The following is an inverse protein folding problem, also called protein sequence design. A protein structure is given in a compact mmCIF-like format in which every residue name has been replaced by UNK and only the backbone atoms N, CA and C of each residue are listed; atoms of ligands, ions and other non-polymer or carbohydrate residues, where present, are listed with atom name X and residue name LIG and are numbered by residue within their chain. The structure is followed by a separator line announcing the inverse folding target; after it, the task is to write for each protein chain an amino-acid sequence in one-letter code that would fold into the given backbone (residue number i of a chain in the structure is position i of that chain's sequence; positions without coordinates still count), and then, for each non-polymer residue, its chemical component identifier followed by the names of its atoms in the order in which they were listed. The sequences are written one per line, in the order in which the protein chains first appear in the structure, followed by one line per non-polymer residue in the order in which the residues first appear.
data_IF_018578684057
#
_entry.id   IF_018578684057
#
_cell.length_a   1.000
_cell.length_b   1.000
_cell.length_c   1.000
_cell.angle_alpha   90.00
_cell.angle_beta   90.00
_cell.angle_gamma   90.00
#
_symmetry.space_group_name_H-M   'P 1'
#
loop_
_entity.id
_entity.type
_entity.pdbx_description
1 polymer ?
#
# COMPACT_ATOMS: atom_id res chain seq x y z
N UNK A 1 -7.53 -18.84 7.65
CA UNK A 1 -6.08 -17.82 8.32
C UNK A 1 -6.04 -15.98 8.29
N UNK A 2 -5.78 -16.14 9.22
CA UNK A 2 -5.98 -13.90 8.92
C UNK A 2 -4.73 -13.35 8.86
N UNK A 3 -3.53 -14.36 8.71
CA UNK A 3 -2.36 -13.81 8.48
C UNK A 3 -2.14 -14.16 6.50
N UNK A 4 -1.88 -13.49 5.48
CA UNK A 4 -2.41 -13.48 4.68
C UNK A 4 -1.22 -13.08 3.51
N UNK A 5 -1.20 -13.36 2.73
CA UNK A 5 0.23 -13.15 1.37
C UNK A 5 -0.94 -11.66 0.23
N UNK A 6 0.13 -11.42 -0.36
CA UNK A 6 -0.03 -10.08 -1.00
C UNK A 6 -1.18 -10.93 -2.62
N UNK A 7 -0.79 -12.15 -2.46
CA UNK A 7 -1.54 -12.70 -4.08
C UNK A 7 -2.82 -13.34 -3.54
N UNK A 8 -2.91 -13.69 -2.16
CA UNK A 8 -4.17 -14.23 -1.81
C UNK A 8 -5.45 -13.33 -1.28
N UNK A 9 -5.23 -12.22 -1.59
CA UNK A 9 -5.92 -10.92 -1.08
C UNK A 9 -6.27 -10.10 -2.42
N UNK A 10 -5.38 -10.11 -3.66
CA UNK A 10 -5.15 -9.35 -4.36
C UNK A 10 -5.84 -10.02 -6.04
N UNK A 11 -5.37 -11.19 -6.14
CA UNK A 11 -5.82 -12.22 -6.90
C UNK A 11 -7.42 -12.01 -7.58
N UNK A 12 -7.95 -12.23 -5.84
CA UNK A 12 -9.78 -12.03 -6.06
C UNK A 12 -9.93 -11.13 -6.43
N UNK A 13 -9.65 -9.62 -6.78
CA UNK A 13 -10.16 -8.60 -7.05
C UNK A 13 -10.38 -8.43 -8.39
N UNK A 14 -9.14 -9.26 -9.31
CA UNK A 14 -9.40 -9.25 -10.63
C UNK A 14 -10.51 -9.38 -11.21
N UNK A 15 -10.94 -10.73 -10.75
CA UNK A 15 -12.46 -11.79 -10.71
C UNK A 15 -13.45 -10.20 -10.28
N UNK A 16 -13.55 -10.00 -9.04
CA UNK A 16 -14.41 -9.45 -8.57
C UNK A 16 -14.78 -8.19 -8.75
N UNK A 17 -14.27 -7.60 -9.25
CA UNK A 17 -13.86 -6.47 -9.39
C UNK A 17 -14.04 -5.68 -8.85
N UNK A 18 -13.18 -5.63 -7.92
CA UNK A 18 -12.45 -4.80 -6.65
C UNK A 18 -11.25 -4.68 -6.47
N UNK A 19 -10.88 -3.51 -5.18
CA UNK A 19 -9.72 -3.92 -5.07
C UNK A 19 -9.46 -3.75 -3.15
N UNK A 20 -7.97 -4.01 -2.98
CA UNK A 20 -7.44 -3.72 -1.40
C UNK A 20 -6.91 -2.70 -1.47
N UNK A 21 -7.27 -2.01 -0.28
CA UNK A 21 -6.23 -1.19 0.50
C UNK A 21 -5.21 -1.21 1.10
N UNK A 22 -3.89 -0.78 0.93
CA UNK A 22 -2.75 -0.31 1.46
C UNK A 22 -2.49 0.59 2.10
N UNK A 23 -2.74 0.59 3.37
CA UNK A 23 -3.00 1.60 4.77
C UNK A 23 -1.95 1.88 4.94
N UNK A 24 -1.14 3.34 4.79
CA UNK A 24 0.12 3.56 5.48
C UNK A 24 0.30 3.71 7.10
N UNK A 25 1.07 2.63 7.79
CA UNK A 25 1.24 3.03 9.22
C UNK A 25 2.16 3.80 9.32
N UNK A 26 2.18 4.20 10.71
CA UNK A 26 2.92 5.15 11.05
C UNK A 26 3.37 4.85 12.72
N UNK A 27 2.23 4.22 13.53
CA UNK A 27 2.14 4.17 14.55
C UNK A 27 1.52 2.74 15.15
N UNK A 28 1.54 2.25 16.27
CA UNK A 28 0.65 1.35 17.19
C UNK A 28 -0.83 1.63 16.53
N UNK A 29 -1.13 2.80 17.06
CA UNK A 29 -2.57 3.48 17.19
C UNK A 29 -3.40 3.42 15.46
N UNK A 30 -2.67 3.85 14.30
CA UNK A 30 -2.79 3.65 13.03
C UNK A 30 -3.06 2.25 12.99
N UNK A 31 -1.90 1.34 12.70
CA UNK A 31 -2.45 -0.26 12.21
C UNK A 31 -3.49 -1.25 13.26
N UNK A 32 -3.85 -0.79 14.30
CA UNK A 32 -4.85 -1.08 14.68
C UNK A 32 -6.26 -0.79 14.21
N UNK A 33 -6.25 0.90 14.36
CA UNK A 33 -7.32 1.27 13.59
C UNK A 33 -7.87 0.53 12.36
N UNK A 34 -6.60 0.47 11.54
CA UNK A 34 -7.12 0.05 10.04
C UNK A 34 -7.24 -1.33 10.00
N UNK A 35 -6.71 -2.27 11.10
CA UNK A 35 -7.45 -3.86 11.06
C UNK A 35 -8.97 -3.80 11.59
N UNK A 36 -9.17 -2.40 12.42
CA UNK A 36 -10.93 -2.58 13.11
C UNK A 36 -11.40 -2.18 12.20
N UNK A 37 -10.68 -1.21 11.43
CA UNK A 37 -11.96 -0.73 9.64
C UNK A 37 -12.37 -1.80 9.14
N UNK A 38 -11.02 -3.15 8.73
CA UNK A 38 -11.50 -3.92 8.03
C UNK A 38 -12.23 -4.97 8.11
N UNK A 39 -12.23 -5.20 9.64
CA UNK A 39 -12.71 -6.25 10.48
C UNK A 39 -14.18 -5.29 10.59
N UNK A 40 -14.23 -4.15 10.52
CA UNK A 40 -15.85 -3.72 10.63
C UNK A 40 -16.55 -3.64 9.31
N UNK A 41 -15.85 -3.57 8.43
CA UNK A 41 -16.32 -3.87 6.45
C UNK A 41 -16.16 -5.15 6.33
N UNK A 42 -15.56 -6.19 7.11
CA UNK A 42 -15.63 -7.55 6.65
C UNK A 42 -14.91 -7.57 5.52
N UNK A 43 -13.49 -7.17 5.43
CA UNK A 43 -13.01 -7.26 4.12
C UNK A 43 -11.19 -7.12 4.55
N UNK A 44 -10.14 -7.49 3.43
CA UNK A 44 -8.87 -7.97 3.63
C UNK A 44 -8.01 -6.33 4.05
N UNK A 45 -7.10 -6.22 4.19
CA UNK A 45 -6.38 -5.33 5.05
C UNK A 45 -4.82 -5.20 4.45
N UNK A 46 -4.23 -4.23 3.69
CA UNK A 46 -2.89 -4.65 4.00
C UNK A 46 -2.26 -3.75 4.63
N UNK A 47 -1.35 -3.80 5.78
CA UNK A 47 -0.50 -2.68 6.89
C UNK A 47 0.76 -2.50 5.85
N UNK A 48 0.97 -1.22 5.50
CA UNK A 48 2.23 -0.85 4.64
C UNK A 48 3.22 -0.38 5.79
N UNK A 49 4.34 -0.61 6.13
CA UNK A 49 5.59 -0.06 6.42
C UNK A 49 6.64 0.73 4.93
N UNK A 50 6.06 2.05 4.91
CA UNK A 50 6.86 2.74 4.01
C UNK A 50 8.36 3.49 4.88
N UNK A 51 9.03 4.06 4.00
CA UNK A 51 10.32 4.80 4.29
C UNK A 51 10.81 5.34 5.59
N UNK A 52 9.22 6.70 5.78
CA UNK A 52 9.30 7.30 6.48
C UNK A 52 8.85 6.65 7.93
N UNK A 53 8.33 5.58 8.07
CA UNK A 53 7.53 4.60 9.43
C UNK A 53 8.60 3.66 9.72
N UNK A 54 9.62 3.38 8.57
CA UNK A 54 11.06 2.23 9.19
C UNK A 54 12.15 3.50 9.86
N UNK A 55 12.10 4.62 9.33
CA UNK A 55 13.31 5.02 9.67
C UNK A 55 13.03 5.84 11.12
N UNK A 56 11.72 6.05 11.60
CA UNK A 56 11.13 5.80 12.97
C UNK A 56 10.88 4.70 13.74
N UNK A 57 10.42 3.57 13.39
CA UNK A 57 10.36 2.74 13.77
C UNK A 57 11.27 1.30 13.46
N UNK A 58 12.03 0.79 13.87
CA UNK A 58 12.62 -0.79 13.00
C UNK A 58 11.88 -2.10 12.98
N UNK A 59 12.09 -2.29 11.83
CA UNK A 59 11.31 -3.42 11.26
C UNK A 59 11.20 -4.55 12.21
N UNK A 60 12.15 -5.08 12.97
CA UNK A 60 11.63 -6.15 13.92
C UNK A 60 10.70 -5.71 14.47
N UNK A 61 9.83 -4.24 15.39
CA UNK A 61 9.08 -3.94 16.08
C UNK A 61 8.01 -3.89 14.93
N UNK A 62 7.98 -3.36 14.11
CA UNK A 62 6.76 -3.14 12.95
C UNK A 62 6.57 -4.37 12.77
N UNK A 63 7.74 -5.66 12.55
CA UNK A 63 7.22 -7.47 11.98
C UNK A 63 5.98 -7.65 12.84
N UNK A 64 6.65 -7.58 14.68
CA UNK A 64 5.98 -7.93 15.44
C UNK A 64 4.75 -7.27 15.82
N UNK A 65 4.59 -6.52 15.64
CA UNK A 65 3.01 -5.25 15.50
C UNK A 65 2.52 -5.91 14.56
N UNK A 66 2.45 -6.24 13.47
CA UNK A 66 2.03 -6.67 12.24
C UNK A 66 1.42 -8.35 12.64
N UNK A 67 2.82 -8.95 12.86
CA UNK A 67 2.32 -10.07 13.17
C UNK A 67 1.18 -10.34 13.96
N UNK A 68 0.98 -9.94 14.68
CA UNK A 68 0.15 -10.04 16.51
C UNK A 68 -1.15 -9.62 15.95
N UNK A 69 -1.28 -8.16 14.96
CA UNK A 69 -2.57 -7.58 14.48
C UNK A 69 -3.28 -9.13 13.61
N UNK A 70 -2.46 -9.03 12.79
CA UNK A 70 -2.88 -10.26 11.85
C UNK A 70 -3.07 -11.34 12.16
N UNK A 71 -2.79 -11.92 13.52
CA UNK A 71 -3.14 -13.43 14.01
C UNK A 71 -4.33 -13.26 14.62
N UNK A 72 -4.39 -12.08 15.24
CA UNK A 72 -5.64 -11.74 16.09
C UNK A 72 -6.96 -11.11 15.53
N UNK A 73 -6.58 -10.79 14.49
CA UNK A 73 -7.75 -10.33 13.23
C UNK A 73 -8.68 -11.77 12.64
N UNK A 74 -9.70 -10.75 12.28
CA UNK A 74 -11.21 -11.95 12.11
C UNK A 74 -10.82 -11.81 10.25
N UNK A 75 -10.17 -10.92 9.68
CA UNK A 75 -10.12 -11.02 8.53
C UNK A 75 -8.48 -11.05 7.71
N UNK A 76 -8.49 -11.69 6.45
CA UNK A 76 -7.31 -11.24 6.07
C UNK A 76 -5.96 -10.03 6.16
N UNK A 77 -5.25 -10.39 6.82
CA UNK A 77 -4.48 -8.88 6.96
C UNK A 77 -3.19 -9.21 6.69
N UNK A 78 -2.44 -8.46 5.40
CA UNK A 78 -1.28 -8.37 4.93
C UNK A 78 0.14 -7.89 5.52
N UNK A 79 1.14 -7.87 6.04
CA UNK A 79 1.77 -7.29 6.26
C UNK A 79 3.47 -7.13 5.21
N UNK A 80 3.29 -5.70 4.58
CA UNK A 80 3.77 -5.33 3.82
C UNK A 80 4.89 -4.27 3.43
N UNK A 81 6.31 -4.47 3.28
CA UNK A 81 7.31 -3.68 3.22
C UNK A 81 6.82 -2.57 1.91
N UNK A 82 6.93 -1.45 1.88
CA UNK A 82 7.00 -0.28 0.83
C UNK A 82 7.91 0.37 0.56
N UNK A 83 8.33 0.62 -0.67
CA UNK A 83 9.22 1.22 -1.29
C UNK A 83 10.90 0.53 -0.26
N UNK A 84 11.13 -0.65 -0.98
CA UNK A 84 12.52 -1.69 -0.38
C UNK A 84 13.33 -1.14 -1.49
N UNK A 85 14.49 -0.79 -0.87
CA UNK A 85 15.70 0.44 -1.23
C UNK A 85 16.46 -1.21 -2.22
N UNK A 86 16.88 -2.42 -1.63
CA UNK A 86 17.72 -3.40 -2.00
C UNK A 86 17.03 -4.38 -1.42
N UNK A 87 17.64 -5.35 -1.77
CA UNK A 87 17.17 -6.71 -1.80
C UNK A 87 17.64 -7.06 0.00
N UNK A 88 18.51 -6.65 0.37
CA UNK A 88 18.82 -6.74 1.96
C UNK A 88 17.57 -6.12 2.99
N UNK A 89 17.31 -4.91 2.51
CA UNK A 89 15.64 -4.58 3.13
C UNK A 89 14.55 -5.77 3.45
N UNK A 90 14.65 -5.63 1.81
CA UNK A 90 13.87 -6.66 1.62
C UNK A 90 13.65 -8.40 2.05
N UNK A 91 14.59 -8.91 2.31
CA UNK A 91 15.10 -9.79 3.23
C UNK A 91 14.65 -9.53 4.45
N UNK A 92 15.70 -8.74 5.60
CA UNK A 92 15.45 -8.15 6.48
C UNK A 92 13.88 -8.38 6.74
N UNK A 93 12.63 -7.74 6.12
CA UNK A 93 11.60 -7.63 6.59
C UNK A 93 10.65 -8.86 6.28
N UNK A 94 11.83 -9.73 5.28
CA UNK A 94 10.78 -11.44 5.65
C UNK A 94 11.08 -11.71 6.61
N UNK A 95 12.64 -12.03 7.47
CA UNK A 95 13.12 -12.34 8.48
C UNK A 95 12.24 -11.90 9.63
N UNK A 96 11.85 -10.39 9.52
CA UNK A 96 10.79 -9.87 10.95
C UNK A 96 9.13 -10.35 10.40
N UNK A 97 9.12 -11.88 9.43
CA UNK A 97 7.54 -11.81 9.37
C UNK A 97 6.56 -11.31 8.70
N UNK A 98 7.44 -10.33 7.70
CA UNK A 98 6.24 -9.78 6.50
C UNK A 98 5.84 -11.17 5.48
N UNK A 99 4.55 -10.76 4.89
CA UNK A 99 3.93 -11.29 4.15
C UNK A 99 4.05 -10.81 3.00
N UNK A 100 4.54 -9.73 2.53
CA UNK A 100 4.41 -9.41 1.48
C UNK A 100 5.96 -7.91 1.15
N UNK A 101 6.67 -7.88 0.20
CA UNK A 101 7.26 -6.80 0.74
C UNK A 101 7.40 -6.12 -1.60
N UNK A 102 7.54 -5.13 -1.35
CA UNK A 102 7.75 -3.94 -2.44
C UNK A 102 9.59 -4.05 -2.74
N UNK A 103 10.10 -4.46 -3.80
CA UNK A 103 11.11 -4.03 -4.45
C UNK A 103 10.86 -2.91 -5.32
N UNK A 104 11.85 -1.24 -4.83
CA UNK A 104 11.89 -0.24 -5.87
C UNK A 104 12.59 -0.12 -6.76
N UNK A 105 12.70 -0.62 -7.84
CA UNK A 105 13.88 0.05 -8.82
C UNK A 105 13.07 0.73 -10.03
N UNK A 106 12.49 1.68 -9.73
CA UNK A 106 11.66 2.49 -10.43
C UNK A 106 12.89 3.74 -11.10
N UNK A 107 13.57 3.89 -10.40
CA UNK A 107 14.53 5.04 -10.35
C UNK A 107 15.84 4.33 -11.99
N UNK A 108 16.03 2.67 -11.85
CA UNK A 108 17.53 2.14 -12.36
C UNK A 108 16.76 2.49 -14.21
N UNK A 109 17.49 1.48 -15.14
CA UNK A 109 17.16 1.21 -16.05
C UNK A 109 16.38 0.24 -16.09
N UNK A 110 15.52 -0.25 -16.90
CA UNK A 110 14.45 -1.36 -17.38
C UNK A 110 15.13 -2.24 -17.11
N UNK A 111 16.92 -2.84 -17.68
CA UNK A 111 17.24 -3.83 -17.39
C UNK A 111 17.78 -3.98 -16.11
N UNK A 112 18.47 -3.07 -15.37
CA UNK A 112 18.86 -2.96 -13.72
C UNK A 112 17.64 -3.20 -13.26
N UNK A 113 16.56 -2.64 -12.77
CA UNK A 113 14.85 -2.87 -12.54
C UNK A 113 14.53 -4.47 -12.66
N UNK A 114 14.46 -4.88 -13.76
CA UNK A 114 13.95 -6.55 -14.26
C UNK A 114 15.56 -7.17 -13.57
N UNK A 115 16.04 -7.37 -13.85
CA UNK A 115 17.25 -8.10 -13.29
C UNK A 115 17.38 -7.85 -11.21
N UNK A 116 17.22 -6.99 -10.84
CA UNK A 116 17.42 -6.67 -9.01
C UNK A 116 15.62 -7.41 -9.05
N UNK A 117 14.81 -6.66 -9.40
CA UNK A 117 13.44 -6.98 -8.93
C UNK A 117 13.19 -8.58 -9.12
N UNK A 118 13.93 -9.18 -9.93
CA UNK A 118 13.90 -10.86 -9.85
C UNK A 118 15.07 -11.60 -9.06
N UNK A 119 15.94 -10.77 -8.67
CA UNK A 119 16.49 -11.69 -7.61
C UNK A 119 15.47 -11.51 -6.14
N UNK A 120 15.03 -10.24 -5.71
CA UNK A 120 13.98 -10.16 -4.98
C UNK A 120 12.80 -10.87 -5.16
N UNK A 121 12.45 -11.49 -5.88
CA UNK A 121 11.51 -12.03 -6.60
C UNK A 121 11.24 -13.91 -5.93
N UNK A 122 12.71 -14.20 -6.82
CA UNK A 122 13.39 -15.73 -6.60
C UNK A 122 13.30 -15.55 -4.94
N UNK A 123 14.21 -14.76 -4.49
CA UNK A 123 14.79 -14.94 -3.12
C UNK A 123 13.12 -14.91 -2.10
N UNK A 124 12.12 -14.09 -2.14
CA UNK A 124 11.21 -13.92 -1.40
C UNK A 124 9.99 -15.30 -1.59
N UNK A 125 10.00 -15.58 -3.12
CA UNK A 125 9.16 -16.86 -3.10
C UNK A 125 9.72 -18.30 -2.47
N UNK A 126 11.08 -18.23 -1.87
CA UNK A 126 11.32 -19.22 -1.66
C UNK A 126 10.77 -19.08 0.48
N UNK A 127 10.31 -18.04 0.53
CA UNK A 127 10.05 -18.18 1.86
C UNK A 127 8.65 -17.81 1.92
N UNK A 128 7.67 -18.12 0.83
CA UNK A 128 6.01 -18.08 0.16
C UNK A 128 5.79 -16.23 0.67
N UNK A 129 6.56 -15.45 0.51
CA UNK A 129 6.47 -14.15 0.34
C UNK A 129 6.35 -13.10 -0.77
N UNK A 130 4.63 -13.01 -1.02
CA UNK A 130 4.33 -12.18 -2.27
C UNK A 130 5.07 -10.55 -2.73
N UNK A 131 5.44 -10.84 -3.91
CA UNK A 131 5.98 -9.47 -4.32
C UNK A 131 5.52 -8.01 -5.05
N UNK A 132 5.92 -7.43 -4.67
CA UNK A 132 5.36 -5.93 -5.82
C UNK A 132 6.75 -5.09 -6.40
N UNK A 133 6.79 -5.19 -7.21
CA UNK A 133 7.69 -3.72 -7.81
C UNK A 133 6.47 -2.41 -8.39
N UNK A 134 7.70 -1.70 -8.86
CA UNK A 134 7.37 -0.17 -9.37
C UNK A 134 7.74 -0.25 -11.35
N UNK A 135 7.23 -0.13 -12.34
CA UNK A 135 7.88 0.24 -13.26
C UNK A 135 7.03 1.66 -13.93
N UNK A 136 8.07 2.97 -14.26
CA UNK A 136 7.97 4.33 -14.20
C UNK A 136 8.38 4.85 -12.77
N UNK A 137 8.04 5.94 -12.47
CA UNK A 137 8.50 6.86 -11.48
C UNK A 137 6.98 7.59 -11.16
N UNK A 138 6.77 6.92 -9.86
CA UNK A 138 5.37 7.90 -9.34
C UNK A 138 6.06 8.97 -8.32
N UNK A 139 6.03 10.14 -8.72
CA UNK A 139 6.22 11.85 -8.11
C UNK A 139 5.67 11.56 -7.04
N UNK A 140 6.13 12.98 -6.75
CA UNK A 140 5.38 13.67 -5.34
C UNK A 140 4.68 15.21 -6.04
N UNK A 141 3.48 15.58 -4.77
CA UNK A 141 2.99 16.82 -5.19
C UNK A 141 3.69 18.00 -5.22
N UNK A 142 4.99 17.50 -4.41
CA UNK A 142 5.66 19.11 -4.18
C UNK A 142 7.02 18.97 -4.80
N UNK A 143 7.37 17.91 -5.92
CA UNK A 143 8.70 17.89 -5.99
C UNK A 143 9.07 16.90 -7.45
N UNK A 144 9.11 16.16 -7.11
CA UNK A 144 9.95 14.74 -7.62
C UNK A 144 8.82 14.60 -8.91
N UNK A 145 9.50 14.64 -10.06
CA UNK A 145 8.90 14.66 -11.47
C UNK A 145 8.20 12.91 -11.43
N UNK A 146 7.00 12.64 -12.21
CA UNK A 146 6.90 11.58 -12.41
C UNK A 146 7.38 11.12 -13.93
N UNK A 147 7.59 10.00 -13.78
CA UNK A 147 8.09 8.95 -15.58
C UNK A 147 6.76 8.37 -15.47
N UNK A 148 5.85 8.37 -16.92
CA UNK A 148 5.12 7.41 -16.84
C UNK A 148 5.21 5.96 -17.33
N UNK A 149 4.65 4.86 -16.55
CA UNK A 149 5.18 3.49 -17.10
C UNK A 149 4.16 3.21 -18.61
N UNK A 150 5.54 3.19 -19.28
CA UNK A 150 5.40 2.54 -20.84
C UNK A 150 4.44 1.35 -21.08
N UNK A 151 3.78 0.81 -20.96
CA UNK A 151 2.99 -0.20 -21.42
C UNK A 151 3.57 -1.23 -22.29
N UNK A 152 4.41 -0.84 -23.24
CA UNK A 152 5.03 -1.87 -24.31
C UNK A 152 6.35 -2.78 -23.44
N UNK A 153 6.32 -2.47 -22.16
CA UNK A 153 7.71 -2.83 -21.30
C UNK A 153 6.97 -3.57 -20.32
N UNK A 154 5.85 -3.89 -20.07
CA UNK A 154 5.27 -4.22 -18.96
C UNK A 154 5.30 -5.75 -18.82
N UNK A 155 4.71 -6.25 -19.95
CA UNK A 155 4.69 -7.87 -20.55
C UNK A 155 6.25 -8.42 -20.21
N UNK A 156 6.84 -7.79 -20.61
CA UNK A 156 8.20 -8.31 -20.60
C UNK A 156 8.68 -8.00 -19.26
N UNK A 157 8.50 -7.30 -18.52
CA UNK A 157 9.25 -7.03 -17.53
C UNK A 157 7.73 -8.30 -16.19
N UNK A 158 6.72 -8.13 -16.26
CA UNK A 158 6.25 -9.48 -15.70
C UNK A 158 6.55 -10.58 -15.98
N UNK A 159 6.94 -11.16 -16.98
CA UNK A 159 7.28 -12.17 -17.28
C UNK A 159 8.95 -12.15 -16.51
N UNK A 160 9.91 -11.95 -16.87
CA UNK A 160 11.01 -11.81 -16.80
C UNK A 160 11.18 -11.50 -14.98
N UNK A 161 10.92 -11.20 -14.43
CA UNK A 161 10.68 -10.69 -12.69
C UNK A 161 9.96 -11.61 -11.74
N UNK A 162 8.57 -11.70 -12.86
CA UNK A 162 7.73 -13.06 -11.91
C UNK A 162 7.22 -12.08 -10.70
N UNK A 163 6.68 -11.26 -10.90
CA UNK A 163 5.94 -10.56 -9.76
C UNK A 163 4.52 -10.53 -9.14
N UNK A 164 4.40 -10.24 -8.44
CA UNK A 164 2.23 -10.80 -7.81
C UNK A 164 1.61 -9.40 -8.38
N UNK A 165 2.01 -8.60 -8.19
CA UNK A 165 1.91 -7.06 -8.46
C UNK A 165 2.82 -6.26 -9.24
N UNK A 166 2.17 -5.61 -9.68
CA UNK A 166 2.72 -4.06 -10.38
C UNK A 166 2.52 -2.53 -10.09
N UNK A 167 3.27 -1.42 -9.35
CA UNK A 167 2.95 -0.57 -9.11
C UNK A 167 3.28 0.41 -10.66
N UNK A 168 1.88 1.32 -10.87
CA UNK A 168 2.44 2.06 -12.39
C UNK A 168 1.64 3.31 -11.87
N UNK A 169 3.00 4.40 -12.54
CA UNK A 169 2.78 5.94 -12.45
C UNK A 169 1.99 6.13 -14.13
N UNK A 170 0.40 6.68 -13.88
CA UNK A 170 0.04 7.14 -15.03
C UNK A 170 -0.59 8.37 -14.37
N UNK A 171 -0.27 8.92 -13.81
CA UNK A 171 -0.79 10.79 -13.22
C UNK A 171 -1.07 10.26 -11.92
N UNK A 172 -1.13 9.39 -11.34
CA UNK A 172 -1.17 9.41 -9.31
C UNK A 172 0.43 9.86 -8.84
N UNK A 173 0.14 10.47 -7.61
CA UNK A 173 1.53 11.65 -7.37
C UNK A 173 1.00 11.32 -5.80
N UNK A 174 2.04 10.51 -5.19
CA UNK A 174 2.52 10.90 -3.68
C UNK A 174 2.12 11.84 -3.15
N UNK A 175 1.78 12.18 -1.73
CA UNK A 175 1.43 13.20 -0.73
C UNK A 175 0.54 14.21 -1.48
N UNK A 176 -0.52 14.08 -1.87
CA UNK A 176 -1.78 15.16 -2.28
C UNK A 176 -2.40 14.82 -1.37
N UNK A 177 -2.71 16.20 -1.05
CA UNK A 177 -4.16 16.86 0.16
C UNK A 177 -5.31 16.64 -0.44
N UNK A 178 -5.34 16.85 -1.72
CA UNK A 178 -6.93 16.88 -1.86
C UNK A 178 -6.98 15.62 -3.01
N UNK A 179 -8.15 15.15 -3.26
CA UNK A 179 -8.03 14.45 -4.92
C UNK A 179 -8.26 15.63 -5.90
N UNK A 180 -7.96 15.07 -7.10
CA UNK A 180 -7.94 15.27 -8.25
C UNK A 180 -6.49 15.30 -9.23
N UNK A 181 -6.00 14.00 -9.02
CA UNK A 181 -4.84 13.22 -9.32
C UNK A 181 -5.25 13.06 -11.37
N UNK A 182 -4.68 13.98 -12.19
CA UNK A 182 -5.00 13.89 -13.41
C UNK A 182 -4.88 12.15 -14.32
N UNK A 183 -5.53 11.15 -13.45
CA UNK A 183 -5.19 9.80 -13.53
C UNK A 183 -5.68 9.30 -15.22
N UNK A 184 -4.43 8.71 -16.06
CA UNK A 184 -4.57 8.40 -17.53
C UNK A 184 -5.26 7.30 -17.20
N UNK A 185 -6.42 7.00 -17.54
CA UNK A 185 -7.02 5.82 -17.45
C UNK A 185 -6.91 5.12 -18.82
N UNK A 186 -6.57 5.60 -20.05
CA UNK A 186 -6.42 4.88 -21.24
C UNK A 186 -5.41 4.08 -20.68
N UNK A 187 -4.30 4.57 -20.58
CA UNK A 187 -2.96 4.12 -20.24
C UNK A 187 -2.74 2.97 -19.30
N UNK A 188 -4.00 2.85 -18.19
CA UNK A 188 -4.39 1.82 -17.23
C UNK A 188 -4.79 0.48 -18.15
N UNK A 189 -5.59 0.93 -18.95
CA UNK A 189 -6.23 -0.28 -20.11
C UNK A 189 -5.17 -1.32 -21.00
N UNK A 190 -4.34 0.06 -21.54
CA UNK A 190 -2.84 -0.48 -22.52
C UNK A 190 -2.27 -1.31 -21.88
N UNK A 191 -1.64 -0.70 -20.36
CA UNK A 191 -0.74 -1.92 -19.43
C UNK A 191 -1.95 -2.94 -19.00
N UNK A 192 -2.86 -2.78 -18.87
CA UNK A 192 -3.97 -4.02 -18.40
C UNK A 192 -3.79 -5.26 -19.59
N UNK A 193 -4.31 -4.68 -20.97
CA UNK A 193 -4.34 -6.11 -21.60
C UNK A 193 -3.03 -5.97 -22.79
N UNK A 194 -1.55 -5.54 -21.94
CA UNK A 194 -0.29 -6.08 -22.42
C UNK A 194 0.17 -6.69 -20.97
N UNK A 195 -0.46 -7.06 -20.27
CA UNK A 195 -0.53 -8.14 -19.21
C UNK A 195 -1.44 -8.64 -18.41
N UNK A 196 -2.32 -9.81 -18.77
CA UNK A 196 -3.95 -10.01 -18.51
C UNK A 196 -3.54 -10.74 -17.66
N UNK A 197 -4.05 -10.34 -16.19
CA UNK A 197 -4.15 -11.22 -14.95
C UNK A 197 -3.17 -10.71 -13.94
N UNK A 198 -1.84 -9.59 -14.42
CA UNK A 198 -1.61 -8.97 -13.17
C UNK A 198 -2.45 -7.95 -12.27
N UNK A 199 -2.07 -8.54 -11.17
CA UNK A 199 -2.91 -7.27 -10.58
C UNK A 199 -1.70 -5.69 -10.54
N UNK A 200 -2.51 -4.53 -10.45
CA UNK A 200 -1.89 -3.50 -10.90
C UNK A 200 -2.30 -2.57 -9.63
N UNK A 201 -1.40 -2.04 -9.08
CA UNK A 201 -1.42 -0.94 -7.71
C UNK A 201 -1.11 0.90 -8.25
N UNK A 202 -2.17 1.18 -7.85
CA UNK A 202 -1.98 2.94 -7.58
C UNK A 202 -1.13 3.61 -6.20
N UNK A 203 -0.18 4.17 -6.49
CA UNK A 203 0.59 4.43 -5.30
C UNK A 203 -0.18 5.93 -5.46
N UNK A 204 -0.11 7.04 -4.39
CA UNK A 204 -0.87 7.92 -3.90
C UNK A 204 -2.64 8.18 -4.02
N UNK A 205 -2.86 6.63 -3.61
CA UNK A 205 -4.77 6.78 -3.57
C UNK A 205 -5.25 8.46 -3.40
N UNK A 206 -4.83 8.43 -1.96
CA UNK A 206 -5.33 9.64 -0.84
C UNK A 206 -5.38 10.89 -2.27
N UNK A 207 -4.90 11.11 -3.31
CA UNK A 207 -5.01 11.97 -4.51
C UNK A 207 -5.94 11.27 -5.51
N UNK A 208 -6.79 10.48 -5.35
CA UNK A 208 -7.76 9.55 -6.27
C UNK A 208 -9.07 9.75 -5.74
N UNK A 209 -10.23 10.34 -6.36
CA UNK A 209 -11.41 10.75 -6.64
C UNK A 209 -12.15 9.19 -5.61
N UNK A 210 -12.76 9.13 -4.73
CA UNK A 210 -13.58 7.75 -4.25
C UNK A 210 -14.07 7.18 -5.38
N UNK A 211 -15.03 7.73 -6.26
CA UNK A 211 -15.79 7.30 -7.23
C UNK A 211 -14.67 6.57 -8.09
N UNK A 212 -13.69 7.44 -8.80
CA UNK A 212 -12.75 6.85 -9.75
C UNK A 212 -12.14 5.89 -8.73
N UNK A 213 -11.46 5.91 -7.82
CA UNK A 213 -11.36 4.34 -7.48
C UNK A 213 -12.16 2.89 -7.60
N UNK A 214 -13.30 3.14 -6.90
CA UNK A 214 -14.28 2.13 -7.45
C UNK A 214 -14.10 1.80 -8.84
N UNK A 215 -14.74 2.83 -10.31
CA UNK A 215 -14.36 2.66 -11.59
C UNK A 215 -13.08 1.82 -11.38
N UNK A 216 -12.02 2.57 -11.60
CA UNK A 216 -10.80 2.06 -11.74
C UNK A 216 -10.59 0.37 -11.32
N UNK A 217 -11.17 0.09 -9.98
CA UNK A 217 -11.23 -1.20 -9.48
C UNK A 217 -11.70 -2.18 -9.91
N UNK A 218 -12.56 -2.26 -11.06
CA UNK A 218 -13.13 -2.83 -12.35
C UNK A 218 -12.04 -3.33 -12.93
N UNK A 219 -11.01 -2.49 -13.31
CA UNK A 219 -9.74 -3.17 -14.09
C UNK A 219 -8.87 -3.87 -13.72
N UNK A 220 -7.91 -4.19 -14.06
CA UNK A 220 -6.68 -4.64 -13.38
C UNK A 220 -6.41 -3.88 -11.95
N UNK A 221 -6.78 -2.96 -12.07
CA UNK A 221 -6.24 -1.79 -10.56
C UNK A 221 -6.79 -2.79 -9.25
N UNK A 222 -6.15 -3.52 -8.65
CA UNK A 222 -6.10 -4.30 -7.40
C UNK A 222 -5.65 -4.28 -5.92
N UNK A 223 -4.75 -2.80 -6.16
CA UNK A 223 -4.66 -2.48 -4.66
C UNK A 223 -4.23 -0.52 -4.97
N UNK A 224 -5.57 -0.01 -3.86
CA UNK A 224 -4.52 1.36 -3.84
C UNK A 224 -4.05 1.67 -2.44
N UNK A 225 -2.36 2.32 -2.28
CA UNK A 225 -1.89 2.84 -1.30
C UNK A 225 -2.33 4.03 -1.08
N UNK A 226 -2.97 4.22 0.46
CA UNK A 226 -3.73 5.45 1.20
C UNK A 226 -3.01 5.94 2.40
N UNK A 227 -2.24 6.95 2.64
CA UNK A 227 -1.90 7.40 3.76
C UNK A 227 -2.32 8.51 4.27
N UNK A 228 -2.03 10.04 2.85
CA UNK A 228 -2.57 10.96 3.50
C UNK A 228 -3.75 11.27 3.93
N UNK A 229 -4.95 10.83 3.60
CA UNK A 229 -5.78 10.89 4.41
C UNK A 229 -6.31 10.48 5.84
N UNK A 230 -5.64 9.49 5.83
CA UNK A 230 -5.83 8.56 7.95
C UNK A 230 -4.60 9.64 8.14
N UNK A 231 -3.79 10.32 7.68
CA UNK A 231 -2.65 11.56 8.65
C UNK A 231 -3.71 12.51 8.82
N UNK A 232 -4.46 13.22 7.96
CA UNK A 232 -4.84 14.32 7.70
C UNK A 232 -5.84 13.90 9.07
N UNK A 233 -6.65 12.60 9.40
CA UNK A 233 -7.95 12.12 10.01
C UNK A 233 -7.23 12.35 11.62
N UNK A 234 -5.91 11.63 11.37
CA UNK A 234 -5.21 11.67 13.00
C UNK A 234 -4.85 13.03 13.46
N UNK A 235 -4.24 13.75 12.74
CA UNK A 235 -3.65 15.18 13.05
C UNK A 235 -4.98 15.92 13.26
N UNK A 236 -6.72 15.90 12.89
CA UNK A 236 -7.44 16.72 13.05
C UNK A 236 -7.93 15.85 14.57
N UNK A 237 -8.18 14.86 14.28
CA UNK A 237 -8.27 13.99 16.03
C UNK A 237 -7.84 14.98 17.12
N UNK A 238 -6.19 14.85 16.74
CA UNK A 238 -5.16 15.39 17.62
C UNK A 238 -5.36 16.56 18.22
N UNK A 239 -5.48 16.96 17.15
CA UNK A 239 -5.29 18.84 17.70
C UNK A 239 -6.99 18.87 18.05
N UNK A 240 -8.30 18.70 17.93
CA UNK A 240 -9.29 18.91 18.61
C UNK A 240 -9.51 18.32 20.16
N UNK A 241 -8.72 16.95 20.18
CA UNK A 241 -8.56 16.63 21.58
C UNK A 241 -7.92 17.59 22.54
N UNK A 242 -6.74 18.28 21.80
CA UNK A 242 -5.66 19.65 22.87
C UNK A 242 -6.27 21.23 22.80
N UNK A 243 -7.29 21.15 21.83
CA UNK A 243 -7.80 22.02 22.13
C UNK A 243 -9.13 22.49 23.05
N UNK A 244 -9.75 21.17 22.79
CA UNK A 244 -10.54 20.79 24.35
C UNK A 244 -10.19 20.92 25.68
N UNK A 245 -8.91 20.11 25.69
CA UNK A 245 -8.41 19.97 27.09
C UNK A 245 -6.80 20.81 27.23
N UNK A 246 -6.40 21.90 26.30
CA UNK A 246 -5.10 22.02 26.70
C UNK A 246 -3.58 22.27 27.50
N UNK A 247 -3.90 21.52 28.58
CA UNK A 247 -3.53 20.67 29.83
C UNK A 247 -3.52 19.51 30.01
N UNK A 248 -3.98 19.11 28.77
CA UNK A 248 -3.39 17.32 28.79
C UNK A 248 -2.50 17.32 28.44
N UNK A 249 -1.71 15.93 29.05
CA UNK A 249 -0.48 15.55 28.78
C UNK A 249 0.07 14.20 28.98
N UNK A 250 -1.14 13.57 29.21
CA UNK A 250 -1.26 11.95 29.31
C UNK A 250 -1.47 11.59 27.70
N UNK A 251 -0.15 10.85 26.61
CA UNK A 251 0.17 10.09 25.76
C UNK A 251 -0.98 8.87 25.48
N UNK A 252 -1.00 8.41 26.16
CA UNK A 252 -2.29 6.96 26.01
C UNK A 252 -3.78 7.67 25.68
N UNK A 253 -4.33 8.67 26.70
CA UNK A 253 -5.34 9.24 26.08
C UNK A 253 -5.22 10.07 25.22
N UNK A 254 -4.58 11.10 25.01
CA UNK A 254 -4.47 11.84 23.88
C UNK A 254 -4.82 10.58 22.31
N UNK A 255 -3.85 9.59 22.21
CA UNK A 255 -3.28 9.30 21.16
C UNK A 255 -5.17 8.33 21.16
N UNK A 256 -5.59 7.88 22.14
CA UNK A 256 -6.66 6.84 21.99
C UNK A 256 -7.78 7.14 21.14
N UNK A 257 -7.88 8.71 21.57
CA UNK A 257 -9.00 9.78 20.86
C UNK A 257 -8.66 9.63 19.44
N UNK A 258 -7.78 9.10 19.00
CA UNK A 258 -7.54 9.67 17.46
C UNK A 258 -8.04 8.31 16.83
N UNK A 259 -8.10 7.35 17.30
CA UNK A 259 -8.42 5.98 16.59
C UNK A 259 -9.79 5.77 16.19
N UNK A 260 -10.53 6.38 16.99
CA UNK A 260 -12.15 5.92 15.98
C UNK A 260 -12.00 7.24 14.74
N UNK A 261 -11.94 8.12 14.83
CA UNK A 261 -11.55 8.81 13.82
C UNK A 261 -10.80 8.45 12.86
N UNK A 262 -9.46 7.78 13.00
CA UNK A 262 -8.51 7.24 11.61
C UNK A 262 -9.19 6.05 11.25
N UNK A 263 -9.95 5.35 12.01
CA UNK A 263 -11.10 4.00 11.99
C UNK A 263 -11.77 4.36 11.08
N UNK A 264 -13.01 5.42 10.90
CA UNK A 264 -14.07 5.95 9.93
C UNK A 264 -12.90 6.22 8.81
N UNK A 265 -12.01 7.07 8.86
CA UNK A 265 -11.33 7.34 7.44
C UNK A 265 -10.89 5.93 6.52
N UNK A 266 -10.29 5.25 7.60
CA UNK A 266 -9.92 3.86 6.97
C UNK A 266 -10.82 3.13 6.51
N UNK A 267 -12.31 3.16 7.02
CA UNK A 267 -13.54 2.42 6.44
C UNK A 267 -13.68 3.05 5.09
N UNK A 268 -13.91 4.47 4.88
CA UNK A 268 -14.21 5.26 3.97
C UNK A 268 -13.36 5.06 2.39
N UNK A 269 -11.81 4.78 3.20
CA UNK A 269 -11.21 4.29 2.49
C UNK A 269 -11.44 2.50 1.09
N UNK A 270 -11.62 1.74 2.69
CA UNK A 270 -12.09 0.42 2.10
C UNK A 270 -13.37 0.50 1.01
N UNK A 271 -14.31 1.29 1.68
CA UNK A 271 -15.51 1.55 0.98
C UNK A 271 -15.73 1.79 -0.80
N UNK A 272 -14.54 2.78 -0.69
CA UNK A 272 -14.32 3.45 -2.21
C UNK A 272 -13.42 2.28 -2.81
N UNK A 273 -13.30 1.45 -2.64
CA UNK A 273 -12.47 0.42 -3.29
C UNK A 273 -13.50 -0.91 -4.23
N UNK A 274 -14.80 -0.69 -4.03
CA UNK A 274 -15.95 -1.84 -3.95
C UNK A 274 -16.43 -1.24 -5.50
#
# INVERSE_FOLDING_TARGET
MTRATLQQVLRPCLSDGTAVVGLVVLGWEDARAYVRAAEAENRPVILQAGPGCRAHTPLPVLGAMFCYLAETATVPVVSHLDHGEDIHICRLAIDCGFTSVMYDGSALSLEDNIARTSDVAHMARSFGVGVEAELGVVGYADGAASTGTDPAQVARFWRDTGVDALAISVGNLHLMQSSGAPIDQARIRDIAAAAPGLPLVLHGGSGIAPDLRRTLARTNVCKFNIGTDLRQAFGAALRAALNRDPARFDRIALLSETEDPVTDAARAAIRSCR
#
